data_IF_571147892940
#
_entry.id   IF_571147892940
#
_cell.length_a   1.000
_cell.length_b   1.000
_cell.length_c   1.000
_cell.angle_alpha   90.00
_cell.angle_beta   90.00
_cell.angle_gamma   90.00
#
_symmetry.space_group_name_H-M   'P 1'
#
loop_
_entity.id
_entity.type
_entity.pdbx_description
1 polymer ?
#
# COMPACT_ATOMS: atom_id res chain seq x y z
N UNK A 1 -40.73 26.37 -14.27
CA UNK A 1 -39.26 26.31 -14.64
C UNK A 1 -39.84 25.05 -15.05
N UNK A 2 -39.92 23.81 -15.60
CA UNK A 2 -39.90 22.92 -16.09
C UNK A 2 -38.88 21.61 -15.65
N UNK A 3 -39.03 20.73 -15.25
CA UNK A 3 -38.59 19.51 -14.48
C UNK A 3 -37.18 19.58 -15.43
N UNK A 4 -37.40 19.61 -16.50
CA UNK A 4 -36.17 19.04 -17.53
C UNK A 4 -35.24 19.72 -17.27
N UNK A 5 -35.17 21.24 -16.78
CA UNK A 5 -34.07 22.40 -16.42
C UNK A 5 -33.64 22.35 -14.68
N UNK A 6 -34.10 21.33 -14.46
CA UNK A 6 -33.47 21.15 -12.87
C UNK A 6 -32.64 19.75 -12.62
N UNK A 7 -32.96 19.31 -13.85
CA UNK A 7 -31.79 17.99 -14.30
C UNK A 7 -30.88 18.65 -14.62
N UNK A 8 -30.58 19.10 -15.78
CA UNK A 8 -29.75 19.84 -16.19
C UNK A 8 -29.04 20.43 -15.28
N UNK A 9 -28.75 20.98 -14.56
CA UNK A 9 -28.03 21.95 -13.61
C UNK A 9 -27.54 20.79 -12.61
N UNK A 10 -28.48 20.33 -12.00
CA UNK A 10 -27.84 19.12 -11.00
C UNK A 10 -26.84 18.36 -12.06
N UNK A 11 -26.93 17.94 -13.01
CA UNK A 11 -25.95 17.10 -13.77
C UNK A 11 -24.64 17.94 -13.73
N UNK A 12 -24.40 19.18 -13.88
CA UNK A 12 -23.87 20.05 -14.13
C UNK A 12 -22.59 20.66 -12.99
N UNK A 13 -23.54 20.58 -11.43
CA UNK A 13 -23.14 20.57 -10.59
C UNK A 13 -22.51 19.33 -10.11
N UNK A 14 -22.87 18.01 -10.19
CA UNK A 14 -21.97 17.44 -10.01
C UNK A 14 -20.57 16.97 -11.10
N UNK A 15 -20.83 17.29 -12.02
CA UNK A 15 -19.39 17.31 -12.86
C UNK A 15 -18.48 18.41 -12.41
N UNK A 16 -18.43 19.51 -12.17
CA UNK A 16 -17.98 20.60 -11.75
C UNK A 16 -17.41 20.03 -10.15
N UNK A 17 -18.56 19.38 -9.36
CA UNK A 17 -18.17 18.98 -7.78
C UNK A 17 -16.87 18.26 -8.01
N UNK A 18 -16.82 17.38 -9.03
CA UNK A 18 -15.59 15.86 -9.55
C UNK A 18 -14.76 16.71 -10.05
N UNK A 19 -14.56 17.46 -10.47
CA UNK A 19 -13.55 18.28 -10.86
C UNK A 19 -12.67 18.98 -9.70
N UNK A 20 -13.39 19.58 -9.21
CA UNK A 20 -12.80 20.53 -7.94
C UNK A 20 -12.46 19.71 -6.68
N UNK A 21 -12.97 18.00 -6.97
CA UNK A 21 -12.42 17.33 -5.59
C UNK A 21 -11.64 16.71 -6.34
N UNK A 22 -10.89 16.53 -7.36
CA UNK A 22 -9.68 16.17 -7.96
C UNK A 22 -8.34 17.21 -8.04
N UNK A 23 -8.91 18.18 -8.12
CA UNK A 23 -8.23 19.70 -7.75
C UNK A 23 -7.52 19.87 -6.34
N UNK A 24 -8.50 19.51 -5.21
CA UNK A 24 -7.86 19.00 -4.11
C UNK A 24 -6.66 17.66 -3.71
N UNK A 25 -6.60 17.12 -4.62
CA UNK A 25 -5.77 16.11 -4.06
C UNK A 25 -4.37 16.36 -4.51
N UNK A 26 -4.25 17.65 -5.09
CA UNK A 26 -2.72 17.50 -5.33
C UNK A 26 -1.81 18.24 -4.41
N UNK A 27 -1.42 17.98 -3.38
CA UNK A 27 -0.23 18.80 -2.47
C UNK A 27 0.64 18.39 -3.31
N UNK A 28 1.74 19.42 -2.91
CA UNK A 28 2.77 19.48 -3.40
C UNK A 28 3.54 18.71 -2.11
N UNK A 29 4.74 17.93 -2.92
CA UNK A 29 5.28 17.10 -1.93
C UNK A 29 5.87 17.27 -0.81
N UNK A 30 5.81 16.40 0.21
CA UNK A 30 5.91 17.06 1.80
C UNK A 30 7.25 16.88 1.66
N UNK A 31 8.77 18.19 1.28
CA UNK A 31 9.85 18.11 1.76
C UNK A 31 9.77 17.29 2.74
N UNK A 32 10.65 16.07 3.20
CA UNK A 32 11.01 15.09 4.06
C UNK A 32 11.42 16.24 4.99
N UNK A 33 11.34 16.60 6.45
CA UNK A 33 12.16 17.16 7.15
C UNK A 33 13.45 15.77 7.24
N UNK A 34 14.46 16.32 7.31
CA UNK A 34 15.31 14.93 7.56
C UNK A 34 15.32 15.47 9.11
N UNK A 35 15.49 14.07 9.88
CA UNK A 35 15.50 13.50 11.41
C UNK A 35 16.44 14.51 11.76
N UNK A 36 16.85 15.30 13.36
CA UNK A 36 17.86 15.60 13.91
C UNK A 36 18.62 14.88 13.67
N UNK A 37 20.00 14.85 13.34
CA UNK A 37 21.30 14.72 13.41
C UNK A 37 21.69 13.84 14.94
N UNK A 38 21.40 12.65 15.28
CA UNK A 38 21.97 12.58 17.21
C UNK A 38 23.60 12.15 16.88
N UNK A 39 23.88 12.95 17.32
CA UNK A 39 25.66 12.89 17.50
C UNK A 39 25.76 11.91 18.52
N UNK A 40 27.04 10.75 18.07
CA UNK A 40 27.54 9.68 18.84
C UNK A 40 27.96 10.28 19.84
N UNK A 41 28.01 9.68 21.31
CA UNK A 41 29.39 9.91 21.96
C UNK A 41 29.76 8.06 22.12
N UNK A 42 31.60 8.26 21.48
CA UNK A 42 32.07 6.85 21.80
C UNK A 42 32.29 6.12 23.11
N UNK A 43 33.26 7.21 24.03
CA UNK A 43 33.02 6.98 25.62
C UNK A 43 31.72 6.33 25.84
N UNK A 44 30.78 6.83 25.84
CA UNK A 44 29.11 5.89 26.00
C UNK A 44 29.14 4.99 25.10
N UNK A 45 29.22 4.83 23.93
CA UNK A 45 29.18 3.77 23.37
C UNK A 45 29.84 2.83 23.45
N UNK A 46 31.36 2.57 24.33
CA UNK A 46 32.33 1.58 24.46
C UNK A 46 31.40 1.15 26.25
N UNK A 47 30.75 2.07 27.33
CA UNK A 47 29.97 1.32 28.26
C UNK A 47 28.80 0.53 27.83
N UNK A 48 27.77 1.25 26.24
CA UNK A 48 26.65 0.53 25.51
C UNK A 48 27.26 -0.89 25.44
N UNK A 49 28.26 -0.83 24.38
CA UNK A 49 28.76 -2.18 24.27
C UNK A 49 29.61 -2.91 25.26
N UNK A 50 30.00 -2.70 26.23
CA UNK A 50 30.38 -3.53 27.14
C UNK A 50 29.71 -3.75 27.92
N UNK A 51 28.30 -3.45 27.95
CA UNK A 51 26.80 -4.30 28.69
C UNK A 51 26.32 -5.16 27.97
N UNK A 52 26.21 -4.43 26.38
CA UNK A 52 25.12 -4.85 25.90
C UNK A 52 25.77 -6.22 24.36
N UNK A 53 26.95 -5.69 24.15
CA UNK A 53 27.60 -6.62 22.76
C UNK A 53 28.65 -7.88 23.16
N UNK A 54 29.64 -7.13 24.04
CA UNK A 54 30.86 -7.32 24.60
C UNK A 54 30.70 -9.22 24.64
N UNK A 55 29.51 -9.23 25.42
CA UNK A 55 29.42 -10.77 26.15
C UNK A 55 29.31 -12.05 24.61
N UNK A 56 29.12 -11.29 23.53
CA UNK A 56 28.74 -12.54 22.48
C UNK A 56 30.31 -11.66 21.16
N UNK A 57 30.13 -10.57 21.15
CA UNK A 57 30.97 -10.24 19.95
C UNK A 57 32.46 -10.24 20.34
N UNK A 58 32.64 -10.22 21.86
CA UNK A 58 34.12 -10.37 22.40
C UNK A 58 34.57 -8.58 22.88
N UNK A 59 35.62 -8.22 23.68
CA UNK A 59 35.76 -6.74 24.07
C UNK A 59 36.30 -5.70 22.97
N UNK A 60 37.15 -6.66 22.11
CA UNK A 60 37.99 -6.51 20.59
C UNK A 60 37.38 -6.53 19.74
N UNK A 61 35.50 -6.79 19.83
CA UNK A 61 34.72 -7.20 18.87
C UNK A 61 35.29 -7.94 17.46
N UNK A 62 36.62 -8.91 17.98
CA UNK A 62 36.46 -9.75 17.11
C UNK A 62 35.85 -11.12 17.03
N UNK A 63 34.68 -11.18 17.90
CA UNK A 63 33.31 -12.58 17.51
C UNK A 63 33.74 -13.60 18.72
N UNK A 64 33.16 -14.59 19.11
CA UNK A 64 33.35 -15.38 20.07
C UNK A 64 32.30 -16.68 19.90
N UNK A 65 31.82 -16.71 21.07
CA UNK A 65 30.96 -18.06 21.51
C UNK A 65 29.95 -17.26 22.54
N UNK A 66 28.69 -17.57 22.01
CA UNK A 66 27.58 -17.37 23.20
C UNK A 66 27.29 -18.34 24.02
N UNK A 67 26.70 -18.79 25.30
CA UNK A 67 27.01 -19.05 26.49
C UNK A 67 26.17 -20.64 26.08
N UNK A 68 25.24 -20.70 25.19
CA UNK A 68 24.64 -21.76 23.95
C UNK A 68 25.47 -22.39 22.96
N UNK A 69 26.82 -21.74 23.08
CA UNK A 69 27.73 -22.34 22.13
C UNK A 69 27.65 -22.52 20.78
N UNK A 70 26.78 -21.10 20.44
CA UNK A 70 26.34 -20.62 18.92
C UNK A 70 27.85 -19.21 18.70
N UNK A 71 28.40 -19.27 17.51
CA UNK A 71 28.89 -18.55 17.10
C UNK A 71 28.88 -17.13 16.59
N UNK A 72 29.05 -16.46 17.70
CA UNK A 72 28.57 -15.13 17.76
C UNK A 72 29.70 -14.72 16.63
N UNK A 73 29.53 -13.74 15.75
CA UNK A 73 30.65 -13.29 14.48
C UNK A 73 31.66 -11.97 14.79
N UNK A 74 32.88 -11.96 14.13
CA UNK A 74 33.56 -10.46 14.31
C UNK A 74 32.63 -9.79 13.67
N UNK A 75 32.59 -8.27 14.37
CA UNK A 75 32.18 -6.71 13.89
C UNK A 75 33.19 -5.93 13.14
N UNK A 76 34.61 -6.16 13.15
CA UNK A 76 35.96 -5.93 12.65
C UNK A 76 36.64 -7.12 11.13
N UNK A 77 35.60 -7.63 11.02
CA UNK A 77 35.96 -8.63 9.60
C UNK A 77 35.99 -7.70 8.28
N UNK A 78 36.47 -7.86 7.02
CA UNK A 78 36.17 -6.70 6.21
C UNK A 78 34.90 -6.52 5.38
N UNK A 79 33.95 -7.76 5.61
CA UNK A 79 32.47 -7.65 5.30
C UNK A 79 31.65 -6.20 6.10
N UNK A 80 31.87 -6.40 7.42
CA UNK A 80 31.00 -5.86 7.85
C UNK A 80 31.40 -4.39 8.04
N UNK A 81 30.61 -3.57 7.81
CA UNK A 81 30.39 -1.54 7.48
C UNK A 81 29.84 -1.26 8.69
N UNK A 82 30.15 0.40 9.28
CA UNK A 82 29.71 0.82 9.88
C UNK A 82 27.97 0.63 10.08
N UNK A 83 27.74 1.09 8.84
CA UNK A 83 25.96 1.08 8.37
C UNK A 83 25.60 -0.44 8.57
N UNK A 84 25.80 -1.60 8.77
CA UNK A 84 25.64 -2.74 9.25
C UNK A 84 25.16 -2.99 10.43
N UNK A 85 26.14 -3.00 11.32
CA UNK A 85 26.27 -2.49 12.46
C UNK A 85 25.09 -1.33 12.86
N UNK A 86 24.77 -0.06 12.12
CA UNK A 86 23.81 0.58 12.59
C UNK A 86 22.51 -0.12 12.51
N UNK A 87 22.20 -0.40 10.92
CA UNK A 87 21.09 -1.18 10.52
C UNK A 87 20.59 -2.46 11.36
N UNK A 88 20.98 -3.11 12.14
CA UNK A 88 20.67 -4.33 13.10
C UNK A 88 20.43 -4.08 13.96
N UNK A 89 20.81 -3.02 14.73
CA UNK A 89 20.31 -2.04 15.97
C UNK A 89 19.11 -1.66 15.65
N UNK A 90 18.82 -0.55 14.88
CA UNK A 90 17.85 0.36 14.14
C UNK A 90 16.48 -0.67 13.90
N UNK A 91 16.67 -1.91 13.57
CA UNK A 91 15.53 -2.62 13.26
C UNK A 91 15.26 -3.67 13.86
N UNK A 92 16.03 -3.60 15.14
CA UNK A 92 16.14 -4.82 16.78
C UNK A 92 16.36 -6.36 15.93
N UNK A 93 17.00 -5.99 15.31
CA UNK A 93 17.18 -7.54 14.39
C UNK A 93 18.95 -8.56 15.54
N UNK A 94 19.56 -7.05 16.08
CA UNK A 94 20.57 -7.44 17.04
C UNK A 94 19.85 -7.11 18.57
N UNK A 95 20.25 -8.00 19.41
CA UNK A 95 20.26 -9.33 19.72
C UNK A 95 20.14 -10.39 18.54
N UNK A 96 20.19 -11.31 17.86
CA UNK A 96 19.32 -12.53 17.15
C UNK A 96 18.62 -13.46 18.22
N UNK A 97 17.73 -13.97 18.00
CA UNK A 97 16.65 -15.26 18.40
C UNK A 97 17.55 -16.76 17.94
N UNK A 98 17.07 -17.67 17.94
CA UNK A 98 17.66 -18.79 17.64
C UNK A 98 17.47 -18.92 16.93
N UNK A 99 16.60 -18.29 15.50
CA UNK A 99 17.29 -18.48 14.08
C UNK A 99 17.90 -16.95 13.86
N UNK A 100 18.55 -16.91 13.44
CA UNK A 100 19.68 -15.25 12.75
C UNK A 100 19.21 -14.71 11.79
N UNK A 101 18.19 -15.60 10.59
CA UNK A 101 17.96 -15.30 9.59
C UNK A 101 16.18 -14.76 9.54
N UNK A 102 15.64 -14.81 10.80
CA UNK A 102 14.18 -14.11 10.83
C UNK A 102 14.42 -13.06 11.39
N UNK A 103 13.59 -12.50 10.03
CA UNK A 103 13.84 -11.09 9.57
C UNK A 103 12.31 -10.76 10.35
N UNK A 104 11.49 -10.90 10.76
CA UNK A 104 10.24 -10.17 11.65
C UNK A 104 10.66 -9.19 12.30
N UNK A 105 9.41 -8.49 12.43
CA UNK A 105 9.93 -7.32 13.50
C UNK A 105 9.83 -7.25 14.79
N UNK A 106 10.70 -6.13 15.37
CA UNK A 106 11.12 -6.54 16.42
C UNK A 106 11.07 -5.56 17.32
N UNK A 107 11.34 -5.65 18.50
CA UNK A 107 11.09 -4.13 19.48
C UNK A 107 13.17 -4.28 19.52
N UNK A 108 13.23 -2.66 19.29
CA UNK A 108 14.66 -2.22 19.54
C UNK A 108 14.95 -2.03 20.81
N UNK A 109 15.70 -2.81 21.21
CA UNK A 109 16.37 -2.61 22.85
C UNK A 109 16.95 -1.44 22.97
N UNK A 110 17.43 -0.74 22.37
CA UNK A 110 18.62 0.51 22.46
C UNK A 110 17.58 1.81 22.23
N UNK A 111 17.80 2.87 22.65
CA UNK A 111 17.49 4.51 22.20
C UNK A 111 18.52 4.93 21.16
N UNK A 112 18.09 5.67 20.49
CA UNK A 112 18.54 6.33 19.18
C UNK A 112 19.63 6.87 19.75
N UNK A 113 19.88 7.32 20.94
CA UNK A 113 21.20 8.38 21.35
C UNK A 113 22.33 6.98 21.58
N UNK A 114 22.01 6.04 22.57
CA UNK A 114 22.77 4.64 22.70
C UNK A 114 22.95 3.98 21.26
N UNK A 115 22.35 3.89 20.33
CA UNK A 115 22.71 2.91 18.68
C UNK A 115 23.99 4.73 18.55
N UNK A 116 23.70 5.51 18.09
CA UNK A 116 24.82 6.66 17.83
C UNK A 116 26.03 6.44 18.40
N UNK A 117 25.67 6.71 19.91
CA UNK A 117 26.90 6.25 20.97
C UNK A 117 27.69 5.03 20.37
N UNK A 118 26.71 4.19 20.28
CA UNK A 118 27.68 2.51 20.27
C UNK A 118 28.55 2.56 18.20
N UNK A 119 27.66 2.99 17.61
CA UNK A 119 28.40 3.84 15.78
C UNK A 119 29.60 4.41 16.16
N UNK A 120 29.55 5.20 16.68
CA UNK A 120 30.37 6.19 17.14
C UNK A 120 31.61 6.08 17.89
N UNK A 121 31.45 4.99 18.91
CA UNK A 121 32.45 3.77 19.41
C UNK A 121 33.26 3.02 18.24
N UNK A 122 32.46 2.25 17.61
CA UNK A 122 32.88 1.47 16.82
C UNK A 122 33.58 2.08 15.50
N UNK A 123 33.30 3.35 15.06
CA UNK A 123 34.03 4.09 14.80
C UNK A 123 35.37 4.09 14.57
N UNK A 124 35.19 4.88 15.86
CA UNK A 124 36.85 5.31 16.73
C UNK A 124 36.97 4.25 17.24
N UNK A 125 37.09 3.18 17.26
CA UNK A 125 37.70 2.26 17.96
C UNK A 125 38.18 1.20 17.67
N UNK A 126 37.67 1.06 16.28
CA UNK A 126 37.63 -0.28 15.45
C UNK A 126 38.09 0.27 13.92
N UNK A 127 37.63 1.51 13.28
CA UNK A 127 37.77 2.28 11.86
C UNK A 127 37.26 1.71 11.40
N UNK A 128 35.95 1.25 11.85
CA UNK A 128 34.72 0.84 10.84
C UNK A 128 34.25 1.92 9.68
N UNK A 129 34.10 2.05 8.61
CA UNK A 129 33.41 3.23 7.77
C UNK A 129 32.04 2.67 7.11
N UNK A 130 31.42 3.84 6.99
CA UNK A 130 30.30 3.78 6.21
C UNK A 130 30.36 3.72 4.80
N UNK A 131 29.71 2.87 4.14
CA UNK A 131 29.45 3.02 2.68
C UNK A 131 28.24 3.31 2.17
N UNK A 132 27.72 4.13 3.02
CA UNK A 132 26.55 4.71 2.93
C UNK A 132 26.78 6.21 2.52
N UNK A 133 27.26 6.78 3.04
CA UNK A 133 27.88 8.25 3.49
C UNK A 133 26.10 8.90 3.66
N UNK A 134 26.29 10.18 3.23
CA UNK A 134 24.85 11.09 3.47
C UNK A 134 24.20 10.60 2.13
N UNK A 135 22.53 10.58 2.71
CA UNK A 135 21.32 10.11 2.04
C UNK A 135 21.29 11.66 1.25
N UNK A 136 21.24 11.61 -0.33
CA UNK A 136 21.15 12.39 -1.23
C UNK A 136 19.75 12.42 -1.41
N UNK A 137 18.95 14.15 -1.32
CA UNK A 137 17.55 13.93 -1.15
C UNK A 137 17.21 13.68 -3.00
N UNK A 138 16.21 12.94 -2.73
CA UNK A 138 15.55 12.10 -3.47
C UNK A 138 14.11 12.84 -4.02
N UNK A 139 13.75 12.29 -5.71
CA UNK A 139 11.97 12.59 -6.16
C UNK A 139 11.11 11.46 -6.19
N UNK A 140 10.08 11.58 -5.08
CA UNK A 140 9.30 10.19 -4.78
C UNK A 140 8.99 9.88 -6.14
N UNK A 141 8.42 10.53 -6.93
CA UNK A 141 8.14 9.80 -8.49
C UNK A 141 8.56 9.18 -9.59
N UNK A 142 10.19 9.45 -9.18
CA UNK A 142 11.26 8.20 -10.11
C UNK A 142 11.71 7.77 -8.60
N UNK A 143 11.46 8.01 -7.49
CA UNK A 143 11.85 6.94 -7.16
C UNK A 143 10.78 5.82 -6.48
N UNK A 144 9.44 5.78 -7.57
CA UNK A 144 8.54 4.48 -7.68
C UNK A 144 8.75 3.96 -8.35
N UNK A 145 9.73 4.58 -10.02
CA UNK A 145 9.81 3.45 -10.89
C UNK A 145 11.23 2.83 -10.09
N UNK A 146 11.53 3.18 -9.44
CA UNK A 146 13.09 2.87 -9.34
C UNK A 146 12.63 1.40 -8.40
N UNK A 147 11.80 1.39 -7.45
CA UNK A 147 11.35 0.82 -6.10
C UNK A 147 10.84 -0.32 -7.15
N UNK A 148 9.58 -0.38 -8.11
CA UNK A 148 8.87 -0.56 -8.40
C UNK A 148 9.97 -2.09 -8.88
N UNK A 149 10.87 -1.78 -9.79
CA UNK A 149 11.31 -2.14 -11.02
C UNK A 149 12.52 -3.44 -9.97
N UNK A 150 13.13 -3.15 -8.56
CA UNK A 150 14.32 -3.26 -7.77
C UNK A 150 13.63 -4.27 -6.72
N UNK A 151 12.43 -3.70 -6.06
CA UNK A 151 12.01 -3.90 -4.20
C UNK A 151 10.86 -4.78 -4.36
N UNK A 152 9.97 -4.07 -5.38
CA UNK A 152 8.28 -4.28 -4.85
C UNK A 152 8.36 -5.93 -5.44
N UNK A 153 8.59 -6.62 -5.74
CA UNK A 153 8.64 -7.66 -5.99
C UNK A 153 8.85 -9.12 -4.22
N UNK A 154 9.75 -8.32 -3.62
CA UNK A 154 9.76 -8.57 -2.17
C UNK A 154 8.90 -8.12 -1.19
N UNK A 155 9.40 -6.95 -0.87
CA UNK A 155 8.44 -5.69 -0.22
C UNK A 155 7.09 -5.29 -0.70
N UNK A 156 6.74 -5.98 -1.35
CA UNK A 156 5.25 -5.21 -1.61
C UNK A 156 5.24 -4.23 -2.49
N UNK A 157 4.24 -3.60 -2.64
CA UNK A 157 4.09 -2.44 -4.03
C UNK A 157 4.52 -1.16 -2.90
N UNK A 158 3.85 -1.38 -1.56
CA UNK A 158 4.05 -0.28 -0.63
C UNK A 158 5.16 -0.31 0.42
N UNK A 159 6.13 -1.30 0.31
CA UNK A 159 6.93 -1.10 0.94
C UNK A 159 6.70 -2.16 2.67
N UNK A 160 5.45 -2.65 2.78
CA UNK A 160 4.57 -3.41 3.67
C UNK A 160 5.27 -4.57 3.59
N UNK A 161 5.80 -5.31 3.42
CA UNK A 161 6.74 -6.37 3.35
C UNK A 161 5.67 -8.01 3.16
N UNK A 162 5.97 -8.85 4.01
CA UNK A 162 5.36 -9.95 4.05
C UNK A 162 6.22 -11.14 3.46
N UNK A 163 5.62 -12.30 3.22
CA UNK A 163 5.54 -13.82 2.68
C UNK A 163 5.82 -13.36 1.30
N UNK A 164 7.17 -13.59 0.81
CA UNK A 164 7.53 -13.24 -0.53
C UNK A 164 7.71 -15.29 -1.39
N UNK A 165 7.72 -14.93 -2.16
CA UNK A 165 8.00 -16.37 -3.12
C UNK A 165 8.43 -17.14 -2.49
N UNK A 166 8.26 -18.66 -2.03
CA UNK A 166 8.88 -19.66 -1.21
C UNK A 166 8.85 -19.45 0.18
N UNK A 167 7.65 -18.57 0.78
CA UNK A 167 7.85 -18.68 1.94
C UNK A 167 8.62 -18.20 2.90
N UNK A 168 9.53 -17.14 2.12
CA UNK A 168 10.48 -16.28 3.30
C UNK A 168 9.80 -14.87 3.73
N UNK A 169 9.93 -15.03 4.57
CA UNK A 169 9.41 -13.53 5.37
C UNK A 169 10.54 -12.24 4.75
N UNK A 170 9.64 -11.23 4.20
CA UNK A 170 10.34 -10.07 3.99
C UNK A 170 10.00 -8.89 4.80
N UNK A 171 10.56 -8.26 5.50
CA UNK A 171 10.49 -7.01 6.48
C UNK A 171 9.78 -5.80 5.45
N UNK A 172 8.71 -5.39 6.65
CA UNK A 172 8.93 -3.89 5.85
C UNK A 172 9.57 -3.08 6.39
N UNK A 173 9.34 -1.75 5.02
CA UNK A 173 10.29 -0.88 4.98
C UNK A 173 9.66 0.38 4.60
N UNK A 174 8.26 0.22 4.67
CA UNK A 174 7.82 1.99 4.70
C UNK A 174 8.05 2.59 6.23
N UNK A 175 7.76 3.83 6.13
CA UNK A 175 8.44 4.41 7.58
C UNK A 175 9.66 4.38 8.37
N UNK A 176 10.21 3.46 7.42
CA UNK A 176 11.80 4.18 7.71
C UNK A 176 12.46 4.83 7.46
N UNK A 177 13.45 5.57 8.45
CA UNK A 177 14.37 7.23 7.84
C UNK A 177 14.98 6.40 6.61
N UNK A 178 15.49 7.72 6.12
CA UNK A 178 16.59 7.56 4.66
C UNK A 178 17.29 6.90 4.84
N UNK A 179 18.10 7.38 5.91
CA UNK A 179 19.47 6.85 6.42
C UNK A 179 19.11 5.55 6.75
N UNK A 180 18.06 4.58 7.27
CA UNK A 180 18.01 2.86 7.41
C UNK A 180 17.40 2.34 6.37
N UNK A 181 17.06 3.42 5.16
CA UNK A 181 16.53 2.59 3.69
C UNK A 181 18.27 2.38 3.11
N UNK A 182 18.35 3.52 2.96
CA UNK A 182 19.74 3.57 1.95
C UNK A 182 20.94 2.84 2.71
N UNK A 183 21.20 2.02 4.32
CA UNK A 183 21.82 1.38 4.61
C UNK A 183 21.17 0.07 4.25
N UNK A 184 19.80 -0.19 4.32
CA UNK A 184 19.39 -1.56 3.54
C UNK A 184 19.80 -1.72 2.28
N UNK A 185 19.85 -0.99 1.52
CA UNK A 185 19.55 -0.84 0.28
C UNK A 185 21.79 -1.54 -0.09
N UNK A 186 22.55 -0.70 0.46
CA UNK A 186 23.72 -1.36 0.69
C UNK A 186 24.64 -1.87 0.95
N UNK A 187 24.20 -2.35 2.09
CA UNK A 187 24.07 -3.68 2.79
C UNK A 187 23.65 -4.83 2.55
N UNK A 188 22.21 -4.91 2.00
CA UNK A 188 21.72 -6.07 1.63
C UNK A 188 21.91 -7.18 2.81
N UNK A 189 21.29 -6.96 3.63
CA UNK A 189 21.32 -7.74 4.70
C UNK A 189 20.53 -9.34 4.45
N UNK A 190 20.74 -10.31 5.21
CA UNK A 190 20.38 -11.79 5.54
C UNK A 190 20.46 -12.45 4.21
N UNK A 191 19.29 -12.35 3.30
CA UNK A 191 18.89 -12.75 1.76
C UNK A 191 18.23 -11.68 0.93
N UNK A 192 18.62 -10.56 1.05
CA UNK A 192 18.24 -9.14 0.85
C UNK A 192 19.63 -8.74 0.02
N UNK A 193 19.77 -8.76 -1.41
CA UNK A 193 21.12 -8.82 -2.57
C UNK A 193 21.71 -7.07 -1.77
N UNK A 194 23.00 -7.27 -1.44
CA UNK A 194 23.53 -5.55 -1.54
C UNK A 194 23.46 -4.84 -3.01
N UNK A 195 22.72 -3.97 -3.15
CA UNK A 195 23.23 -2.68 -4.15
C UNK A 195 24.15 -2.20 -4.57
N UNK A 196 25.46 -1.85 -5.04
CA UNK A 196 26.38 -1.04 -4.98
C UNK A 196 26.04 0.15 -6.34
N UNK A 197 26.77 0.83 -6.19
CA UNK A 197 26.84 2.01 -7.13
C UNK A 197 26.55 1.58 -8.73
N UNK A 198 26.84 0.69 -8.97
CA UNK A 198 27.02 0.38 -10.45
C UNK A 198 25.45 -0.24 -11.06
N UNK A 199 24.83 -0.72 -10.15
CA UNK A 199 23.36 -1.11 -9.82
C UNK A 199 22.44 0.15 -9.40
N UNK A 200 22.38 0.48 -8.76
CA UNK A 200 21.58 1.75 -8.38
C UNK A 200 23.01 3.01 -7.68
N UNK A 201 22.58 4.30 -7.99
CA UNK A 201 22.91 5.39 -7.79
C UNK A 201 23.21 5.92 -6.74
N UNK A 202 23.60 6.71 -5.92
CA UNK A 202 23.28 7.64 -4.39
C UNK A 202 21.86 8.20 -4.46
N UNK A 203 22.01 9.03 -6.21
CA UNK A 203 20.18 9.28 -6.12
C UNK A 203 19.40 8.99 -6.39
N UNK A 204 19.34 7.38 -7.46
CA UNK A 204 18.32 6.72 -7.02
C UNK A 204 17.80 5.86 -5.65
N UNK A 205 18.70 5.45 -4.58
CA UNK A 205 18.70 5.10 -3.41
C UNK A 205 18.07 6.72 -2.53
N UNK A 206 18.33 7.49 -2.73
CA UNK A 206 17.40 8.84 -2.52
C UNK A 206 16.35 8.86 -2.67
N UNK A 207 15.82 8.62 -4.43
CA UNK A 207 14.54 8.66 -4.62
C UNK A 207 13.83 7.47 -4.33
N UNK A 208 14.57 6.31 -4.20
CA UNK A 208 13.62 5.09 -3.33
C UNK A 208 13.24 5.39 -1.72
N UNK A 209 13.67 6.15 -1.23
CA UNK A 209 13.49 6.49 0.09
C UNK A 209 12.74 7.65 0.10
N UNK A 210 13.08 8.27 -0.79
CA UNK A 210 11.65 9.59 -0.83
C UNK A 210 10.36 9.05 -1.07
N UNK A 211 10.69 8.20 -2.52
CA UNK A 211 9.47 7.49 -2.40
C UNK A 211 8.53 6.78 -1.50
N UNK A 212 9.32 5.76 -0.22
CA UNK A 212 8.90 5.50 0.57
C UNK A 212 8.27 5.97 2.22
N UNK A 213 8.81 7.27 1.92
CA UNK A 213 8.47 8.34 3.30
C UNK A 213 7.03 8.76 2.50
N UNK A 214 6.85 8.67 1.15
CA UNK A 214 5.33 8.83 1.07
C UNK A 214 4.28 8.23 0.80
N UNK A 215 4.39 6.81 1.05
CA UNK A 215 3.93 5.96 1.46
C UNK A 215 3.55 5.87 2.67
N UNK A 216 2.27 6.41 2.87
CA UNK A 216 1.63 6.27 4.42
C UNK A 216 1.18 4.86 5.18
N UNK A 217 1.49 4.84 6.13
CA UNK A 217 1.08 3.73 7.09
C UNK A 217 -0.52 3.81 7.46
N UNK A 218 -1.40 3.44 6.30
CA UNK A 218 -2.50 3.02 5.89
C UNK A 218 -2.30 1.57 6.42
N UNK A 219 -2.55 1.67 7.32
CA UNK A 219 -3.16 0.07 7.97
C UNK A 219 -4.60 0.50 7.73
N UNK A 220 -4.87 -0.07 6.14
CA UNK A 220 -6.02 -0.84 5.26
C UNK A 220 -6.41 -1.86 6.16
N UNK A 221 -6.40 -2.73 7.05
CA UNK A 221 -6.10 -3.48 7.83
C UNK A 221 -8.00 -3.34 8.52
N UNK A 222 -8.35 -2.14 8.94
CA UNK A 222 -9.69 -1.48 9.19
C UNK A 222 -10.58 -2.21 8.65
N UNK A 223 -10.29 -3.23 7.67
CA UNK A 223 -11.76 -3.78 7.20
C UNK A 223 -11.18 -5.26 6.52
N UNK A 224 -9.94 -5.48 5.81
CA UNK A 224 -9.66 -6.98 5.51
C UNK A 224 -7.82 -6.62 5.65
N UNK A 225 -7.58 -7.77 6.53
CA UNK A 225 -6.23 -7.73 7.43
C UNK A 225 -4.91 -8.17 6.27
N UNK A 226 -4.82 -7.30 5.11
CA UNK A 226 -3.50 -7.22 4.40
C UNK A 226 -3.92 -6.64 3.25
N UNK A 227 -3.16 -6.02 2.36
CA UNK A 227 -3.39 -5.57 0.96
C UNK A 227 -4.12 -6.33 -0.33
N UNK A 228 -4.90 -6.22 -0.82
CA UNK A 228 -5.37 -7.30 -1.77
C UNK A 228 -4.60 -6.97 -2.80
N UNK A 229 -4.18 -8.56 -2.61
CA UNK A 229 -3.42 -8.27 -4.22
C UNK A 229 -4.31 -8.77 -5.13
N UNK A 230 -4.02 -8.38 -6.69
CA UNK A 230 -4.81 -8.22 -7.66
C UNK A 230 -5.69 -9.56 -7.82
N UNK A 231 -5.08 -10.55 -7.62
CA UNK A 231 -6.19 -12.02 -7.32
C UNK A 231 -7.04 -11.61 -6.41
N UNK A 232 -7.39 -11.31 -5.14
CA UNK A 232 -7.98 -10.86 -4.07
C UNK A 232 -8.80 -9.71 -4.40
N UNK A 233 -8.32 -8.54 -5.18
CA UNK A 233 -9.40 -7.63 -5.49
C UNK A 233 -9.94 -7.95 -6.68
N UNK A 234 -9.64 -9.00 -7.43
CA UNK A 234 -10.44 -9.02 -8.59
C UNK A 234 -12.30 -9.71 -8.19
N UNK A 235 -11.57 -10.66 -7.07
CA UNK A 235 -12.54 -12.14 -5.89
C UNK A 235 -13.39 -10.58 -5.52
N UNK A 236 -13.10 -10.29 -4.55
CA UNK A 236 -13.54 -9.45 -4.02
C UNK A 236 -14.57 -8.39 -4.36
N UNK A 237 -14.45 -7.80 -5.93
CA UNK A 237 -15.02 -7.25 -6.60
C UNK A 237 -16.29 -7.45 -7.31
N UNK A 238 -16.17 -9.15 -7.58
CA UNK A 238 -16.98 -9.33 -7.90
C UNK A 238 -17.99 -10.35 -7.09
N UNK A 239 -17.13 -10.46 -5.84
CA UNK A 239 -18.41 -10.64 -4.87
C UNK A 239 -19.60 -8.99 -4.13
N UNK A 240 -18.77 -8.59 -4.05
CA UNK A 240 -19.53 -7.06 -3.83
C UNK A 240 -20.44 -6.36 -5.29
N UNK A 241 -19.88 -7.04 -6.58
CA UNK A 241 -20.68 -7.25 -7.73
C UNK A 241 -22.01 -7.54 -7.41
N UNK A 242 -21.63 -9.44 -6.95
CA UNK A 242 -23.19 -10.62 -6.81
C UNK A 242 -24.01 -9.82 -5.90
N UNK A 243 -23.20 -9.18 -4.84
CA UNK A 243 -24.01 -8.60 -3.63
C UNK A 243 -25.01 -7.40 -3.80
N UNK A 244 -24.58 -6.63 -4.83
CA UNK A 244 -25.24 -5.18 -4.89
C UNK A 244 -26.52 -5.29 -6.13
N UNK A 245 -26.27 -7.03 -7.30
CA UNK A 245 -26.88 -7.51 -8.00
C UNK A 245 -28.58 -8.11 -7.17
N UNK A 246 -28.00 -8.87 -5.80
CA UNK A 246 -28.67 -9.78 -5.39
C UNK A 246 -29.36 -8.82 -4.61
N UNK A 247 -28.94 -7.85 -3.59
CA UNK A 247 -29.68 -6.70 -3.43
C UNK A 247 -30.52 -5.89 -4.20
N UNK A 248 -30.12 -4.98 -5.20
CA UNK A 248 -31.18 -5.15 -6.57
C UNK A 248 -32.19 -5.81 -6.47
N UNK A 249 -32.09 -7.50 -6.94
CA UNK A 249 -33.10 -7.97 -7.23
C UNK A 249 -34.23 -7.96 -6.40
N UNK A 250 -33.96 -8.13 -5.04
CA UNK A 250 -34.15 -8.53 -3.74
C UNK A 250 -35.11 -6.70 -3.52
N UNK A 251 -34.63 -5.81 -3.57
CA UNK A 251 -35.73 -4.75 -3.92
C UNK A 251 -36.26 -4.02 -4.65
N UNK A 252 -36.33 -4.61 -5.82
CA UNK A 252 -37.17 -4.76 -7.13
C UNK A 252 -37.90 -5.56 -7.34
N UNK A 253 -37.65 -6.41 -6.73
CA UNK A 253 -38.81 -7.55 -6.23
C UNK A 253 -39.96 -7.83 -5.75
N UNK A 254 -39.99 -6.11 -4.43
CA UNK A 254 -41.22 -6.50 -3.60
C UNK A 254 -42.56 -5.61 -4.38
N UNK A 255 -43.27 -6.15 -4.49
CA UNK A 255 -44.92 -5.33 -5.37
C UNK A 255 -45.13 -4.63 -4.03
N UNK A 256 -44.87 -3.20 -4.98
CA UNK A 256 -45.48 -1.93 -4.25
C UNK A 256 -46.76 -1.88 -4.50
N UNK A 257 -47.64 -2.39 -3.48
CA UNK A 257 -48.74 -2.08 -2.85
C UNK A 257 -49.37 -0.46 -2.83
N UNK A 258 -50.11 -0.34 -4.29
CA UNK A 258 -50.93 0.86 -4.45
C UNK A 258 -52.19 0.35 -3.35
N UNK A 259 -52.56 1.58 -2.70
CA UNK A 259 -53.78 1.36 -1.74
C UNK A 259 -54.82 1.60 -2.59
N UNK A 260 -55.94 0.46 -3.09
CA UNK A 260 -57.08 1.03 -3.51
C UNK A 260 -57.93 1.67 -2.26
N UNK A 261 -58.18 3.11 -2.97
CA UNK A 261 -59.81 4.14 -2.39
C UNK A 261 -60.84 3.49 -2.58
N UNK A 262 -61.16 2.14 -1.87
CA UNK A 262 -62.61 2.21 -1.97
C UNK A 262 -63.28 1.73 -0.53
N UNK A 263 -63.82 3.50 -0.40
CA UNK A 263 -64.81 3.52 0.34
C UNK A 263 -64.92 4.16 1.68
N UNK A 264 -65.51 5.31 2.11
CA UNK A 264 -66.72 5.62 2.83
C UNK A 264 -66.23 6.85 2.96
N UNK A 265 -67.86 7.62 2.58
CA UNK A 265 -68.94 8.36 3.55
C UNK A 265 -68.87 9.64 2.66
N UNK A 266 -70.00 9.64 2.26
CA UNK A 266 -71.34 11.22 2.31
C UNK A 266 -70.87 12.33 2.12
N UNK A 267 -71.22 13.00 1.38
CA UNK A 267 -71.80 14.28 1.51
C UNK A 267 -72.18 15.28 0.04
N UNK A 268 -74.18 15.19 0.54
CA UNK A 268 -74.66 15.80 -0.71
C UNK A 268 -75.06 16.97 -1.42
N UNK A 269 -74.99 17.44 -2.87
CA UNK A 269 -75.20 18.28 -3.65
C UNK A 269 -75.20 19.73 -3.71
N UNK A 270 -76.14 20.69 -4.91
CA UNK A 270 -76.14 20.25 -5.91
C UNK A 270 -75.67 20.74 -7.19
N UNK A 271 -76.06 20.61 -7.89
CA UNK A 271 -76.99 21.60 -9.41
C UNK A 271 -75.93 21.92 -10.37
N UNK A 272 -76.01 21.03 -11.66
CA UNK A 272 -76.69 21.56 -13.14
C UNK A 272 -77.11 20.55 -14.10
N UNK A 273 -78.27 20.34 -15.04
CA UNK A 273 -78.70 19.76 -15.81
C UNK A 273 -78.28 19.51 -16.90
N UNK A 274 -78.18 18.49 -17.78
CA UNK A 274 -77.09 18.47 -18.92
C UNK A 274 -77.86 18.74 -20.40
N UNK A 275 -76.92 18.63 -21.64
CA UNK A 275 -77.69 17.89 -22.47
C UNK A 275 -76.53 17.00 -23.40
N UNK A 276 -76.38 15.53 -23.84
CA UNK A 276 -77.57 14.94 -24.69
C UNK A 276 -76.23 14.34 -25.32
N UNK A 277 -76.34 12.97 -25.40
CA UNK A 277 -75.83 12.22 -26.32
C UNK A 277 -75.96 12.75 -27.86
N UNK A 278 -74.63 12.18 -28.29
CA UNK A 278 -75.25 11.41 -29.78
C UNK A 278 -74.28 10.77 -30.43
N UNK A 279 -74.91 9.31 -30.40
CA UNK A 279 -74.05 7.59 -31.22
C UNK A 279 -73.69 8.25 -32.16
N UNK A 280 -72.81 7.17 -32.63
CA UNK A 280 -72.56 6.95 -34.14
C UNK A 280 -71.51 5.52 -34.01
N UNK A 281 -71.52 4.49 -34.29
CA UNK A 281 -70.56 3.52 -34.55
C UNK A 281 -69.83 3.48 -36.24
N UNK A 282 -68.53 2.99 -36.34
CA UNK A 282 -68.51 2.35 -37.08
C UNK A 282 -67.34 1.29 -36.38
N UNK A 283 -66.82 0.13 -36.97
CA UNK A 283 -65.87 -0.98 -36.90
C UNK A 283 -64.64 -1.22 -38.38
N UNK A 284 -64.33 -1.80 -38.53
CA UNK A 284 -62.93 -2.53 -37.97
C UNK A 284 -62.20 -3.08 -38.85
N UNK A 285 -60.41 -3.29 -38.27
CA UNK A 285 -59.72 -4.61 -38.71
C UNK A 285 -59.22 -4.43 -40.18
N UNK A 286 -57.98 -5.01 -39.68
CA UNK A 286 -57.22 -5.78 -40.79
C UNK A 286 -55.81 -5.42 -41.05
N UNK A 287 -54.43 -6.06 -40.66
CA UNK A 287 -53.68 -6.83 -40.74
C UNK A 287 -52.63 -7.02 -42.38
N UNK A 288 -51.59 -7.34 -41.91
CA UNK A 288 -50.57 -7.89 -42.81
C UNK A 288 -49.12 -7.31 -42.22
N UNK A 289 -48.19 -8.46 -40.94
CA UNK A 289 -47.72 -9.98 -41.85
C UNK A 289 -46.45 -9.76 -42.78
N UNK A 290 -45.32 -10.28 -42.20
CA UNK A 290 -44.02 -10.19 -43.03
C UNK A 290 -43.00 -10.26 -42.16
N UNK A 291 -42.85 -11.47 -42.01
CA UNK A 291 -41.07 -12.01 -41.28
C UNK A 291 -40.66 -12.99 -42.67
N UNK A 292 -39.57 -13.24 -42.55
CA UNK A 292 -38.39 -13.83 -42.02
C UNK A 292 -37.04 -13.79 -42.11
N UNK A 293 -35.77 -14.17 -41.74
CA UNK A 293 -35.04 -14.84 -42.37
C UNK A 293 -33.54 -14.93 -42.52
N UNK A 294 -32.24 -15.17 -42.54
CA UNK A 294 -31.50 -15.75 -41.72
C UNK A 294 -30.29 -15.81 -41.67
N UNK A 295 -29.35 -16.61 -41.45
CA UNK A 295 -27.75 -17.15 -41.41
C UNK A 295 -26.59 -15.83 -41.56
N UNK A 296 -25.36 -16.36 -41.32
CA UNK A 296 -24.76 -17.38 -40.41
C UNK A 296 -23.45 -16.95 -40.29
N UNK A 297 -22.49 -17.80 -38.76
CA UNK A 297 -21.47 -18.00 -38.53
C UNK A 297 -20.44 -18.70 -39.60
N UNK A 298 -19.23 -17.92 -39.27
CA UNK A 298 -18.25 -18.34 -39.96
C UNK A 298 -16.42 -17.80 -39.32
N UNK A 299 -16.04 -18.56 -38.34
CA UNK A 299 -14.91 -19.19 -37.68
C UNK A 299 -14.03 -20.64 -38.67
N UNK A 300 -12.89 -20.42 -38.83
CA UNK A 300 -11.86 -20.60 -37.97
C UNK A 300 -10.48 -20.38 -38.08
N UNK A 301 -9.70 -20.37 -37.24
CA UNK A 301 -7.88 -20.94 -37.17
C UNK A 301 -6.80 -20.60 -38.23
N UNK A 302 -5.92 -20.40 -38.29
CA UNK A 302 -4.69 -20.70 -38.41
C UNK A 302 -2.99 -20.32 -38.03
N UNK A 303 -2.64 -20.79 -37.34
CA UNK A 303 -1.09 -21.06 -36.70
C UNK A 303 -0.13 -20.59 -37.30
N UNK A 304 0.70 -19.74 -37.09
CA UNK A 304 2.51 -19.84 -37.33
C UNK A 304 3.23 -19.25 -36.97
N UNK A 305 4.71 -19.15 -36.22
CA UNK A 305 5.50 -18.49 -35.92
C UNK A 305 5.97 -18.38 -34.75
#
# INVERSE_FOLDING_TARGET
>A
MSARSRRSLLAWAGVLGMVAGLALVARPGAAVEAGQDVVGDARRGEAVYGQNCAQCHGGDARGGETFDGRPAPPLVADAVSLDYVDLVMKTGRMPPRQDAFDNRDRAVLLSEQEQADVVAFMEERFGLTSIVGEVAAGDAGSGLEVYARNCASCHGATGAGGVAGGGTWTPRISGNDPETIAQGVRVGPFQMPAFDRANLSDEEVGDIAAFLATVEEEDAALLFGGELNPVYASGFAVALTLVVVVVGVLVAGKPVRIPDDSGSGHGEAPGAEPPAVDSIADSPSAVGAGEPADAAEAQPDEERG
#
